data_IF_566097508692
#
_entry.id   IF_566097508692
#
_cell.length_a   1.000
_cell.length_b   1.000
_cell.length_c   1.000
_cell.angle_alpha   90.00
_cell.angle_beta   90.00
_cell.angle_gamma   90.00
#
_symmetry.space_group_name_H-M   'P 1'
#
loop_
_entity.id
_entity.type
_entity.pdbx_description
1 polymer ?
#
# COMPACT_ATOMS: atom_id res chain seq x y z
N UNK A 1 9.33 -15.24 5.58
CA UNK A 1 9.40 -14.05 4.80
C UNK A 1 8.85 -12.62 5.20
N UNK A 2 9.47 -12.01 6.13
CA UNK A 2 8.84 -10.96 6.18
C UNK A 2 8.78 -9.83 5.02
N UNK A 3 7.72 -9.47 3.90
CA UNK A 3 8.40 -8.57 2.87
C UNK A 3 8.37 -7.35 3.74
N UNK A 4 9.18 -6.25 3.96
CA UNK A 4 9.61 -5.56 4.70
C UNK A 4 8.50 -4.59 3.27
N UNK A 5 7.61 -4.32 4.28
CA UNK A 5 6.49 -3.07 3.33
C UNK A 5 7.01 -1.47 3.03
N UNK A 6 8.10 -1.59 1.98
CA UNK A 6 8.78 -0.26 2.02
C UNK A 6 9.40 -0.27 0.44
N UNK A 7 7.86 -0.27 -0.63
CA UNK A 7 7.93 -0.48 -1.98
C UNK A 7 7.01 0.74 -2.04
N UNK A 8 7.41 2.29 -2.44
CA UNK A 8 6.95 3.56 -3.01
C UNK A 8 5.24 3.54 -2.36
N UNK A 9 5.61 4.81 -1.71
CA UNK A 9 4.75 6.32 -1.79
C UNK A 9 5.65 7.03 -1.99
N UNK A 10 6.01 7.47 -3.25
CA UNK A 10 6.59 8.69 -3.87
C UNK A 10 5.30 9.85 -4.64
N UNK A 11 4.86 10.55 -3.76
CA UNK A 11 4.59 12.04 -3.94
C UNK A 11 4.43 12.85 -3.03
N UNK A 12 5.47 13.35 -2.77
CA UNK A 12 5.44 15.01 -1.58
C UNK A 12 5.44 14.89 -0.17
N UNK A 13 5.33 13.69 0.63
CA UNK A 13 6.06 13.52 2.15
C UNK A 13 7.00 12.21 2.43
N UNK A 14 7.67 12.59 3.83
CA UNK A 14 8.54 11.70 4.67
C UNK A 14 7.78 10.52 4.50
N UNK A 15 7.95 9.21 3.96
CA UNK A 15 7.43 8.08 4.39
C UNK A 15 6.48 7.27 5.47
N UNK A 16 7.22 8.14 6.46
CA UNK A 16 6.59 7.52 7.58
C UNK A 16 5.71 7.95 8.09
N UNK A 17 5.52 9.55 7.88
CA UNK A 17 4.36 10.00 7.86
C UNK A 17 3.42 10.03 7.92
N UNK A 18 2.89 9.73 6.14
CA UNK A 18 1.53 9.20 5.76
C UNK A 18 1.43 8.02 5.94
N UNK A 19 2.33 7.08 6.55
CA UNK A 19 2.25 6.14 6.89
C UNK A 19 1.13 6.13 8.64
N UNK A 20 1.90 6.80 8.87
CA UNK A 20 1.99 7.49 10.08
C UNK A 20 0.41 8.12 10.46
N UNK A 21 -0.26 8.66 9.24
CA UNK A 21 -1.32 9.47 9.75
C UNK A 21 -2.53 9.05 9.05
N UNK A 22 -2.39 7.91 7.94
CA UNK A 22 -3.22 7.19 7.62
C UNK A 22 -3.51 5.83 7.61
N UNK A 23 -2.70 5.21 8.15
CA UNK A 23 -2.88 3.79 8.73
C UNK A 23 -2.83 3.62 10.19
N UNK A 24 -4.18 2.45 10.52
CA UNK A 24 -4.59 2.22 11.94
C UNK A 24 -3.25 2.45 12.74
N UNK A 25 -3.45 3.43 13.93
CA UNK A 25 -2.44 3.19 15.17
C UNK A 25 -2.19 1.77 15.78
N UNK A 26 -3.14 0.57 15.77
CA UNK A 26 -2.54 -0.66 16.10
C UNK A 26 -3.27 -1.58 15.21
N UNK A 27 -3.46 -3.16 15.44
CA UNK A 27 -3.68 -4.12 14.87
C UNK A 27 -4.85 -3.66 14.05
N UNK A 28 -5.21 -3.14 12.63
CA UNK A 28 -6.59 -3.13 11.95
C UNK A 28 -6.73 -3.28 10.75
N UNK A 29 -7.34 -3.18 10.41
CA UNK A 29 -7.92 -3.66 8.72
C UNK A 29 -7.82 -1.91 7.82
N UNK A 30 -7.46 -2.30 6.90
CA UNK A 30 -7.85 -0.92 5.73
C UNK A 30 -8.00 -1.97 4.79
N UNK A 31 -8.69 -0.56 3.33
CA UNK A 31 -9.13 -1.34 2.19
C UNK A 31 -8.38 -0.83 1.07
N UNK A 32 -8.09 -1.99 0.03
CA UNK A 32 -7.43 -1.69 -1.02
C UNK A 32 -8.46 -1.28 -2.16
N UNK A 33 -8.59 -0.68 -2.78
CA UNK A 33 -9.93 -0.57 -4.36
C UNK A 33 -8.48 -0.89 -5.57
N UNK A 34 -8.62 -1.67 -6.59
CA UNK A 34 -7.91 -1.52 -7.78
C UNK A 34 -8.73 -0.96 -8.87
N UNK A 35 -7.93 -0.85 -10.14
CA UNK A 35 -8.22 0.01 -11.02
C UNK A 35 -10.31 -0.59 -11.41
N UNK A 36 -10.24 -1.89 -11.49
CA UNK A 36 -11.61 -2.31 -11.69
C UNK A 36 -12.51 -2.14 -10.43
N UNK A 37 -12.15 -1.39 -9.36
CA UNK A 37 -13.33 -1.12 -8.16
C UNK A 37 -13.74 -2.52 -7.51
N UNK A 38 -12.62 -3.67 -7.22
CA UNK A 38 -12.68 -4.60 -6.30
C UNK A 38 -12.15 -4.48 -5.11
N UNK A 39 -12.73 -4.24 -4.28
CA UNK A 39 -12.24 -4.05 -2.57
C UNK A 39 -11.53 -5.67 -2.35
N UNK A 40 -9.99 -4.86 -1.47
CA UNK A 40 -9.00 -6.05 -0.61
C UNK A 40 -8.83 -5.64 0.54
N UNK A 41 -9.30 -6.43 1.75
CA UNK A 41 -9.19 -6.00 2.59
C UNK A 41 -8.14 -6.65 3.20
N UNK A 42 -6.98 -5.46 3.86
CA UNK A 42 -5.80 -6.16 4.11
C UNK A 42 -5.27 -5.69 5.92
N UNK A 43 -4.84 -6.55 6.12
CA UNK A 43 -4.56 -6.23 7.97
C UNK A 43 -3.46 -5.45 7.92
N UNK A 44 -3.39 -4.54 9.05
CA UNK A 44 -2.40 -3.68 9.11
C UNK A 44 -1.96 -4.37 10.71
N UNK A 45 -0.49 -4.03 10.77
CA UNK A 45 0.07 -4.34 12.13
C UNK A 45 1.37 -3.18 12.49
N UNK A 46 1.56 -2.69 13.49
CA UNK A 46 2.89 -1.92 13.84
C UNK A 46 3.86 -2.47 14.63
N UNK A 47 5.14 -2.67 14.20
CA UNK A 47 6.57 -3.04 14.82
C UNK A 47 6.32 -2.72 16.41
N UNK A 48 6.93 -3.04 17.18
CA UNK A 48 7.08 -3.10 18.30
C UNK A 48 7.86 -2.02 19.00
N UNK A 49 8.74 -1.09 17.54
CA UNK A 49 9.07 0.05 17.72
C UNK A 49 7.69 1.60 17.85
N UNK A 50 6.55 0.79 17.38
CA UNK A 50 5.25 1.61 17.06
C UNK A 50 5.14 2.85 16.03
N UNK A 51 6.36 2.79 15.37
CA UNK A 51 6.59 3.96 14.47
C UNK A 51 6.36 3.39 12.92
N UNK A 52 6.67 1.65 12.54
CA UNK A 52 6.83 1.70 11.40
C UNK A 52 5.29 0.67 11.40
N UNK A 53 4.26 0.80 10.15
CA UNK A 53 3.62 0.26 9.80
C UNK A 53 3.63 -0.59 9.02
N UNK A 54 2.27 -1.70 8.72
CA UNK A 54 3.32 -3.07 7.73
C UNK A 54 1.57 -3.46 7.45
N UNK A 55 1.31 -3.83 6.25
CA UNK A 55 0.66 -4.37 5.33
C UNK A 55 0.79 -5.78 5.75
N UNK A 56 0.31 -6.50 6.46
CA UNK A 56 0.10 -8.32 6.55
C UNK A 56 -0.12 -8.75 6.21
N UNK A 57 -1.79 -9.94 6.73
CA UNK A 57 -2.06 -10.62 6.02
C UNK A 57 -3.24 -10.14 5.43
N UNK A 58 -3.45 -11.06 4.36
CA UNK A 58 -3.63 -10.36 2.68
C UNK A 58 -2.81 -9.78 1.45
N UNK A 59 -1.77 -9.18 2.48
CA UNK A 59 -0.93 -8.32 1.25
C UNK A 59 0.04 -9.50 -0.12
N UNK A 60 0.23 -10.56 0.88
CA UNK A 60 0.74 -11.06 0.02
C UNK A 60 0.62 -11.98 -1.19
N UNK A 61 -1.06 -12.34 -0.80
CA UNK A 61 -2.14 -12.66 -1.91
C UNK A 61 -2.41 -11.79 -2.70
N UNK A 62 -2.52 -10.49 -2.41
CA UNK A 62 -2.98 -9.55 -2.91
C UNK A 62 -2.04 -9.05 -3.99
N UNK A 63 -0.61 -9.27 -3.78
CA UNK A 63 0.64 -9.01 -4.35
C UNK A 63 1.10 -9.89 -5.48
N UNK A 64 0.46 -11.43 -4.88
CA UNK A 64 0.95 -11.91 -6.17
C UNK A 64 -0.16 -12.13 -7.34
N UNK A 65 -1.49 -12.62 -6.73
CA UNK A 65 -2.38 -11.86 -7.39
C UNK A 65 -2.72 -10.53 -8.44
N UNK A 66 -1.70 -9.46 -8.08
CA UNK A 66 -1.13 -8.05 -9.06
C UNK A 66 -0.10 -8.27 -9.96
N UNK A 67 0.63 -9.75 -9.87
CA UNK A 67 2.05 -9.58 -10.34
C UNK A 67 3.07 -8.69 -9.86
N UNK A 68 3.15 -7.97 -8.36
CA UNK A 68 3.69 -7.38 -7.70
C UNK A 68 5.48 -7.98 -6.89
N UNK A 69 6.29 -7.19 -7.81
CA UNK A 69 7.13 -7.77 -7.36
C UNK A 69 8.57 -7.16 -7.06
N UNK A 70 9.38 -6.86 -6.23
CA UNK A 70 10.22 -6.51 -5.40
C UNK A 70 10.71 -4.90 -6.11
N UNK A 71 11.11 -4.59 -7.40
CA UNK A 71 11.74 -3.69 -8.19
C UNK A 71 10.20 -3.05 -8.68
N UNK A 72 8.87 -3.46 -8.23
CA UNK A 72 7.48 -2.58 -8.89
C UNK A 72 7.58 -1.35 -8.33
N UNK A 73 7.07 -0.15 -8.68
CA UNK A 73 6.98 0.68 -7.81
C UNK A 73 5.02 0.52 -7.54
N UNK A 74 4.74 0.81 -6.47
CA UNK A 74 3.17 0.83 -5.92
C UNK A 74 2.44 2.23 -5.84
N UNK A 75 2.01 2.61 -6.25
CA UNK A 75 1.21 3.96 -5.68
C UNK A 75 -0.26 3.99 -5.04
N UNK A 76 -0.67 4.61 -3.84
CA UNK A 76 -1.28 4.60 -3.27
C UNK A 76 -1.99 6.07 -3.14
N UNK A 77 -3.29 6.22 -3.33
CA UNK A 77 -4.51 7.09 -3.02
C UNK A 77 -5.02 7.16 -2.40
N UNK A 78 -4.79 8.00 -1.24
CA UNK A 78 -6.40 8.38 -0.14
C UNK A 78 -7.29 8.40 -0.55
N UNK A 79 -8.49 7.70 -0.52
CA UNK A 79 -9.62 7.82 -0.39
C UNK A 79 -10.49 8.50 0.35
N UNK A 80 -10.45 7.88 1.91
CA UNK A 80 -11.03 8.16 2.71
C UNK A 80 -10.77 8.22 3.61
N UNK A 81 -10.38 8.86 4.78
CA UNK A 81 -9.68 8.66 6.40
C UNK A 81 -10.55 7.86 7.46
N UNK A 82 -11.82 7.84 7.66
CA UNK A 82 -12.51 7.39 8.23
C UNK A 82 -12.15 5.78 9.35
N UNK A 83 -12.87 5.32 7.51
CA UNK A 83 -12.37 3.97 7.14
C UNK A 83 -10.61 4.07 6.23
N UNK A 84 -10.06 3.86 6.67
CA UNK A 84 -8.73 4.34 5.83
C UNK A 84 -8.72 2.93 4.01
N UNK A 85 -9.00 3.64 3.10
CA UNK A 85 -9.54 2.85 2.22
C UNK A 85 -8.34 3.54 1.19
N UNK A 86 -7.80 3.04 -0.29
CA UNK A 86 -6.63 3.45 -0.76
C UNK A 86 -7.10 2.86 -2.01
N UNK A 87 -6.71 3.97 -2.95
CA UNK A 87 -6.90 3.08 -4.73
C UNK A 87 -5.14 2.63 -4.86
N UNK A 88 -4.97 1.68 -5.62
CA UNK A 88 -3.33 1.36 -5.69
C UNK A 88 -3.47 1.35 -6.97
N UNK A 89 -2.64 1.76 -7.57
CA UNK A 89 -1.88 1.45 -9.01
C UNK A 89 -0.27 0.88 -9.27
N UNK A 90 -0.19 0.15 -9.69
CA UNK A 90 1.45 -0.61 -10.67
C UNK A 90 1.65 0.65 -11.65
N UNK A 91 2.97 1.33 -11.11
CA UNK A 91 3.53 2.21 -11.83
C UNK A 91 4.49 1.13 -13.02
N UNK A 92 3.94 1.11 -14.26
CA UNK A 92 4.88 0.58 -15.60
C UNK A 92 5.66 1.69 -15.92
N UNK A 93 6.99 1.72 -15.92
CA UNK A 93 7.62 2.13 -16.91
C UNK A 93 7.92 1.48 -17.82
N UNK A 94 7.16 1.50 -18.91
CA UNK A 94 8.08 1.96 -20.35
C UNK A 94 8.81 2.64 -20.99
N UNK A 95 9.99 2.62 -21.83
CA UNK A 95 10.84 2.98 -22.27
C UNK A 95 10.39 4.40 -22.79
N UNK A 96 9.38 4.84 -22.71
CA UNK A 96 8.87 6.03 -23.65
C UNK A 96 7.37 6.88 -23.21
N UNK A 97 7.06 6.79 -21.71
CA UNK A 97 6.32 6.78 -20.71
C UNK A 97 5.62 6.26 -19.86
N UNK A 98 5.16 7.28 -19.12
CA UNK A 98 4.26 6.38 -17.39
C UNK A 98 3.12 6.24 -17.62
N UNK A 99 2.60 4.75 -17.44
CA UNK A 99 1.54 4.71 -17.39
C UNK A 99 0.83 3.99 -15.92
N UNK A 100 -0.18 4.20 -15.70
CA UNK A 100 -0.92 4.09 -14.66
C UNK A 100 -1.71 2.78 -14.85
N UNK A 101 -1.67 1.60 -14.59
CA UNK A 101 -2.23 0.86 -14.49
C UNK A 101 -3.11 -0.05 -12.88
#
# INVERSE_FOLDING_TARGET
MSFNLVVCMFLQYNHGTFAQMHLPRCAGGIEIINAAGRVWQIRVDTRQNGIVRRLKESWAGFASAKNIISTDTCVFELMNDDVPAFKMYKVVVEGRGRTLL
#
